data_IF_600929609878
#
_entry.id   IF_600929609878
#
_cell.length_a   1.000
_cell.length_b   1.000
_cell.length_c   1.000
_cell.angle_alpha   90.00
_cell.angle_beta   90.00
_cell.angle_gamma   90.00
#
_symmetry.space_group_name_H-M   'P 1'
#
loop_
_entity.id
_entity.type
_entity.pdbx_description
1 polymer ?
#
# COMPACT_ATOMS: atom_id res chain seq x y z
N UNK A 1 -43.43 15.30 26.50
CA UNK A 1 -43.41 15.71 24.96
C UNK A 1 -42.14 16.29 24.11
N UNK A 2 -41.44 16.08 24.22
CA UNK A 2 -39.81 17.01 23.94
C UNK A 2 -39.94 17.42 22.46
N UNK A 3 -40.36 18.31 22.01
CA UNK A 3 -40.38 19.52 20.77
C UNK A 3 -39.07 18.71 19.92
N UNK A 4 -39.35 18.56 18.57
CA UNK A 4 -38.51 17.76 17.37
C UNK A 4 -37.85 18.72 17.18
N UNK A 5 -36.42 18.62 17.21
CA UNK A 5 -34.47 19.43 16.84
C UNK A 5 -35.03 19.61 15.47
N UNK A 6 -35.30 20.45 14.41
CA UNK A 6 -35.01 20.56 13.21
C UNK A 6 -33.73 19.93 12.93
N UNK A 7 -33.43 19.23 11.67
CA UNK A 7 -31.97 19.61 11.32
C UNK A 7 -31.28 20.62 10.55
N UNK A 8 -29.85 21.24 11.43
CA UNK A 8 -29.75 22.05 11.39
C UNK A 8 -29.36 22.44 9.68
N UNK A 9 -29.04 23.44 9.25
CA UNK A 9 -28.85 24.16 7.93
C UNK A 9 -27.26 24.31 7.57
N UNK A 10 -26.91 23.31 6.27
CA UNK A 10 -25.44 23.52 6.31
C UNK A 10 -24.69 24.64 6.15
N UNK A 11 -23.35 24.80 6.32
CA UNK A 11 -22.51 26.09 6.81
C UNK A 11 -22.72 26.88 5.39
N UNK A 12 -22.09 28.14 5.57
CA UNK A 12 -22.01 28.75 4.07
C UNK A 12 -21.14 28.46 2.81
N UNK A 13 -21.18 28.14 1.94
CA UNK A 13 -19.95 28.05 1.13
C UNK A 13 -19.20 29.00 0.96
N UNK A 14 -17.93 29.15 1.79
CA UNK A 14 -17.38 30.22 2.01
C UNK A 14 -15.85 30.62 1.53
N UNK A 15 -15.53 29.71 0.79
CA UNK A 15 -13.95 29.59 0.01
C UNK A 15 -13.99 29.82 -1.17
N UNK A 16 -13.89 30.65 -2.60
CA UNK A 16 -13.75 30.26 -3.97
C UNK A 16 -12.49 29.14 -4.20
N UNK A 17 -12.92 28.12 -4.77
CA UNK A 17 -12.00 27.47 -5.17
C UNK A 17 -10.72 27.77 -5.64
N UNK A 18 -9.28 28.11 -5.68
CA UNK A 18 -8.31 27.80 -6.21
C UNK A 18 -8.34 27.94 -8.06
N UNK A 19 -8.41 29.04 -8.51
CA UNK A 19 -8.80 29.28 -10.10
C UNK A 19 -7.64 27.94 -10.36
N UNK A 20 -8.27 26.97 -11.57
CA UNK A 20 -7.71 25.90 -12.24
C UNK A 20 -8.11 24.67 -11.79
N UNK A 21 -9.18 24.59 -10.14
CA UNK A 21 -9.94 24.07 -9.32
C UNK A 21 -11.28 22.99 -9.63
N UNK A 22 -11.40 21.82 -10.06
CA UNK A 22 -12.49 21.29 -10.33
C UNK A 22 -13.39 20.47 -8.72
N UNK A 23 -14.21 21.10 -8.45
CA UNK A 23 -15.28 20.49 -7.02
C UNK A 23 -16.19 19.57 -7.59
N UNK A 24 -15.70 17.70 -6.92
CA UNK A 24 -16.20 16.70 -7.27
C UNK A 24 -17.08 17.10 -6.04
N UNK A 25 -18.58 16.21 -6.35
CA UNK A 25 -19.06 15.48 -5.26
C UNK A 25 -19.10 13.85 -4.99
N UNK A 26 -18.38 14.00 -4.12
CA UNK A 26 -17.86 12.51 -3.64
C UNK A 26 -18.67 11.74 -2.32
N UNK A 27 -20.29 11.54 -2.91
CA UNK A 27 -20.99 11.22 -1.69
C UNK A 27 -21.77 11.77 -1.11
N UNK A 28 -21.85 13.18 -1.19
CA UNK A 28 -22.12 14.75 -0.76
C UNK A 28 -21.24 15.24 0.04
N UNK A 29 -20.25 15.32 -0.60
CA UNK A 29 -18.89 15.69 -0.07
C UNK A 29 -18.24 17.05 -1.30
N UNK A 30 -17.85 18.25 -0.93
CA UNK A 30 -16.98 18.77 -2.19
C UNK A 30 -15.34 18.48 -1.95
N UNK A 31 -15.11 17.89 -2.78
CA UNK A 31 -13.58 17.35 -3.15
C UNK A 31 -13.18 18.35 -3.64
N UNK A 32 -11.86 18.93 -3.33
CA UNK A 32 -11.29 20.33 -4.47
C UNK A 32 -10.15 19.22 -4.74
N UNK A 33 -10.33 19.40 -6.31
CA UNK A 33 -8.97 18.74 -7.29
C UNK A 33 -8.59 20.00 -7.53
N UNK A 34 -7.30 20.16 -7.34
CA UNK A 34 -6.40 21.40 -7.70
C UNK A 34 -4.90 20.77 -8.46
N UNK A 35 -4.32 20.90 -9.24
CA UNK A 35 -3.31 20.85 -9.99
C UNK A 35 -3.12 19.13 -10.18
N UNK A 36 -3.82 18.31 -10.18
CA UNK A 36 -4.05 16.78 -10.33
C UNK A 36 -3.95 16.12 -9.21
N UNK A 37 -4.02 17.09 -7.88
CA UNK A 37 -3.94 16.39 -6.49
C UNK A 37 -5.62 16.32 -5.91
N UNK A 38 -6.34 15.41 -5.60
CA UNK A 38 -7.67 15.25 -4.41
C UNK A 38 -7.02 15.46 -3.47
N UNK A 39 -6.71 17.04 -2.25
CA UNK A 39 -7.09 16.73 -0.83
C UNK A 39 -8.51 16.69 -0.44
N UNK A 40 -8.64 15.94 0.43
CA UNK A 40 -10.09 16.05 1.03
C UNK A 40 -10.09 16.74 2.45
N UNK A 41 -10.82 17.78 2.62
CA UNK A 41 -10.05 19.30 3.35
C UNK A 41 -10.15 18.61 4.69
N UNK A 42 -8.94 18.74 4.92
CA UNK A 42 -7.81 18.68 6.39
C UNK A 42 -8.56 19.46 7.13
N UNK A 43 -10.01 19.71 8.05
CA UNK A 43 -10.37 20.27 9.06
C UNK A 43 -11.70 20.56 9.38
N UNK A 44 -12.71 19.62 8.92
CA UNK A 44 -13.94 19.46 9.06
C UNK A 44 -13.90 18.48 10.65
N UNK A 45 -14.06 19.47 11.72
CA UNK A 45 -14.17 19.28 12.84
C UNK A 45 -15.44 18.42 13.30
N UNK A 46 -16.30 18.09 12.34
CA UNK A 46 -17.51 17.45 12.11
C UNK A 46 -17.51 16.63 11.04
N UNK A 47 -16.82 16.50 10.34
CA UNK A 47 -16.62 15.16 9.40
C UNK A 47 -17.30 13.84 10.69
N UNK A 48 -18.20 13.20 10.31
CA UNK A 48 -18.57 11.90 10.75
C UNK A 48 -17.74 11.38 10.84
N UNK A 49 -17.63 11.03 12.25
CA UNK A 49 -16.48 9.40 12.99
C UNK A 49 -16.73 8.34 11.61
N UNK A 50 -17.71 8.47 10.17
CA UNK A 50 -18.01 7.52 9.63
C UNK A 50 -18.16 7.85 8.09
N UNK A 51 -16.98 8.37 7.94
CA UNK A 51 -16.30 8.41 6.08
C UNK A 51 -15.96 6.69 6.16
N UNK A 52 -17.13 5.84 6.13
CA UNK A 52 -16.82 4.56 6.06
C UNK A 52 -16.45 3.79 4.72
N UNK A 53 -16.66 4.35 3.71
CA UNK A 53 -16.81 4.15 2.39
C UNK A 53 -16.11 5.47 1.21
N UNK A 54 -15.47 4.97 0.47
CA UNK A 54 -15.51 5.82 -0.74
C UNK A 54 -16.93 5.11 -1.96
N UNK A 55 -17.84 6.12 -1.87
CA UNK A 55 -18.84 5.65 -2.87
C UNK A 55 -18.13 5.26 -4.01
N UNK A 56 -18.86 4.87 -4.80
CA UNK A 56 -19.05 4.47 -6.10
C UNK A 56 -19.13 5.44 -7.06
N UNK A 57 -17.67 4.88 -7.89
CA UNK A 57 -17.68 5.96 -9.33
C UNK A 57 -17.04 7.69 -8.70
N UNK A 58 -16.38 7.71 -7.45
CA UNK A 58 -16.31 8.44 -6.66
C UNK A 58 -15.20 9.75 -7.30
N UNK A 59 -13.82 9.13 -7.91
CA UNK A 59 -13.25 9.85 -8.49
C UNK A 59 -12.72 9.22 -10.35
N UNK A 60 -14.16 8.48 -11.00
CA UNK A 60 -14.21 7.76 -12.25
C UNK A 60 -14.06 8.55 -13.34
N UNK A 61 -12.78 8.20 -14.16
CA UNK A 61 -12.42 9.21 -15.17
C UNK A 61 -11.76 10.40 -14.67
N UNK A 62 -10.98 10.19 -13.75
CA UNK A 62 -10.26 12.06 -13.56
C UNK A 62 -8.72 11.57 -13.84
N UNK A 63 -8.78 11.67 -15.31
CA UNK A 63 -7.65 11.15 -15.74
C UNK A 63 -5.84 12.36 -15.23
N UNK A 64 -6.26 13.48 -14.64
CA UNK A 64 -5.36 14.03 -14.83
C UNK A 64 -5.21 13.57 -12.98
N UNK A 65 -5.62 13.24 -12.20
CA UNK A 65 -5.55 12.94 -11.07
C UNK A 65 -3.90 12.33 -10.24
N UNK A 66 -3.16 12.77 -10.42
CA UNK A 66 -1.67 12.00 -9.65
C UNK A 66 -1.37 11.57 -8.21
N UNK A 67 -2.10 12.05 -7.03
CA UNK A 67 -2.52 11.63 -6.14
C UNK A 67 -3.58 11.41 -4.93
N UNK A 68 -4.14 11.02 -3.95
CA UNK A 68 -5.08 11.16 -3.40
C UNK A 68 -4.70 10.88 -2.02
N UNK A 69 -5.18 11.89 -1.13
CA UNK A 69 -4.90 11.84 0.32
C UNK A 69 -6.02 11.38 0.82
N UNK A 70 -5.88 9.82 1.48
CA UNK A 70 -7.77 9.32 1.62
C UNK A 70 -7.41 9.71 3.39
N UNK A 71 -8.63 9.88 3.98
CA UNK A 71 -8.23 9.62 5.81
C UNK A 71 -8.38 8.65 5.84
N UNK A 72 -7.94 8.38 7.26
CA UNK A 72 -7.67 7.10 8.00
C UNK A 72 -8.56 6.00 8.42
N UNK A 73 -9.95 6.82 8.31
CA UNK A 73 -11.13 5.87 8.24
C UNK A 73 -12.01 4.63 7.05
N UNK A 74 -11.82 4.92 5.76
CA UNK A 74 -12.32 4.30 5.01
C UNK A 74 -12.59 2.99 4.74
N UNK A 75 -13.32 1.84 5.64
CA UNK A 75 -13.43 0.16 4.79
C UNK A 75 -13.81 -0.44 4.01
N UNK A 76 -14.46 0.50 3.00
CA UNK A 76 -13.99 -0.17 1.44
C UNK A 76 -13.64 1.08 0.64
N UNK A 77 -13.52 0.60 -0.63
CA UNK A 77 -13.85 1.43 -1.48
C UNK A 77 -14.84 0.78 -3.34
N UNK A 78 -15.52 1.91 -3.26
CA UNK A 78 -16.68 1.27 -3.88
C UNK A 78 -16.08 0.70 -5.57
N UNK A 79 -17.46 0.08 -6.46
CA UNK A 79 -17.32 0.12 -7.30
C UNK A 79 -16.86 1.72 -8.18
N UNK A 80 -15.93 1.11 -8.84
CA UNK A 80 -15.01 2.06 -10.52
C UNK A 80 -14.62 3.22 -9.37
N UNK A 81 -14.00 3.31 -8.09
CA UNK A 81 -14.10 4.73 -7.27
C UNK A 81 -13.23 5.76 -8.09
N UNK A 82 -12.06 4.65 -8.73
CA UNK A 82 -10.98 5.81 -9.32
C UNK A 82 -10.45 5.00 -10.65
N UNK A 83 -11.75 4.25 -11.48
CA UNK A 83 -11.61 3.93 -12.33
C UNK A 83 -11.39 4.84 -13.81
N UNK A 84 -10.10 4.69 -14.25
CA UNK A 84 -9.67 5.64 -15.92
C UNK A 84 -8.94 6.54 -15.05
N UNK A 85 -8.08 6.74 -13.60
CA UNK A 85 -7.36 7.67 -13.40
C UNK A 85 -5.70 7.50 -13.94
N UNK A 86 -5.78 7.46 -15.34
CA UNK A 86 -4.65 7.32 -15.70
C UNK A 86 -3.42 7.70 -15.15
N UNK A 87 -3.36 8.92 -14.82
CA UNK A 87 -2.26 9.69 -14.27
C UNK A 87 -2.21 9.40 -12.61
N UNK A 88 -2.85 8.24 -12.00
CA UNK A 88 -2.46 8.17 -10.82
C UNK A 88 -1.25 7.10 -10.40
N UNK A 89 -0.32 7.85 -9.58
CA UNK A 89 0.50 7.05 -9.73
C UNK A 89 1.14 6.07 -8.92
N UNK A 90 0.68 6.68 -7.13
CA UNK A 90 0.31 5.88 -6.31
C UNK A 90 -0.60 6.30 -5.69
N UNK A 91 -1.33 5.91 -4.96
CA UNK A 91 -2.47 5.70 -3.35
C UNK A 91 -2.04 5.13 -2.09
N UNK A 92 -2.20 5.67 -1.25
CA UNK A 92 -2.06 5.36 0.30
C UNK A 92 -3.89 5.09 0.66
N UNK A 93 -3.52 3.46 0.67
CA UNK A 93 -4.96 3.27 1.15
C UNK A 93 -5.10 3.02 2.62
N UNK A 94 -6.23 3.18 3.30
CA UNK A 94 -6.54 3.65 4.66
C UNK A 94 -6.18 2.20 5.64
N UNK A 95 -5.40 2.28 6.91
CA UNK A 95 -4.79 1.27 7.44
C UNK A 95 -6.38 0.02 7.91
N UNK A 96 -7.62 0.86 7.56
CA UNK A 96 -8.90 -0.14 8.03
C UNK A 96 -9.51 -0.23 7.31
N UNK A 97 -9.08 -0.66 5.82
CA UNK A 97 -9.58 -0.86 4.84
C UNK A 97 -9.44 -2.37 4.78
N UNK A 98 -11.21 -2.64 4.42
CA UNK A 98 -11.61 -4.53 4.05
C UNK A 98 -11.47 -4.77 3.34
N UNK A 99 -12.25 -3.66 1.92
CA UNK A 99 -12.30 -4.32 0.85
C UNK A 99 -12.45 -3.20 -0.12
N UNK A 100 -12.08 -3.41 -1.27
CA UNK A 100 -12.16 -2.82 -2.56
C UNK A 100 -12.92 -3.65 -3.74
N UNK A 101 -13.70 -2.58 -4.01
CA UNK A 101 -15.10 -2.93 -5.28
C UNK A 101 -14.43 -3.41 -6.26
N UNK A 102 -15.27 -3.69 -7.26
CA UNK A 102 -15.04 -3.68 -8.78
C UNK A 102 -14.85 -2.92 -9.70
N UNK A 103 -13.76 -3.41 -10.60
CA UNK A 103 -13.00 -1.81 -11.24
C UNK A 103 -12.60 -0.88 -10.48
N UNK A 104 -12.35 -0.92 -9.33
CA UNK A 104 -12.09 0.35 -8.23
C UNK A 104 -11.11 1.08 -8.55
N UNK A 105 -9.73 0.72 -9.58
CA UNK A 105 -8.71 1.11 -10.02
C UNK A 105 -7.99 0.59 -11.69
N UNK A 106 -9.34 0.60 -12.21
CA UNK A 106 -9.46 -0.25 -13.48
C UNK A 106 -8.73 0.84 -14.20
N UNK A 107 -7.99 0.28 -15.43
CA UNK A 107 -7.36 1.98 -16.38
C UNK A 107 -6.85 2.53 -15.55
N UNK A 108 -6.06 2.36 -14.68
CA UNK A 108 -5.26 3.35 -14.32
C UNK A 108 -3.58 3.06 -14.38
N UNK A 109 -3.76 3.66 -15.27
CA UNK A 109 -2.38 2.84 -16.27
C UNK A 109 -0.79 3.51 -15.67
N UNK A 110 -0.44 4.70 -14.64
CA UNK A 110 0.75 5.08 -14.42
C UNK A 110 0.52 4.40 -12.79
N UNK A 111 -0.20 3.91 -12.08
CA UNK A 111 -0.20 3.13 -10.54
C UNK A 111 0.90 2.16 -10.85
N UNK A 112 2.21 2.59 -10.13
CA UNK A 112 3.05 1.89 -10.32
C UNK A 112 3.31 1.02 -8.73
N UNK A 113 2.61 1.51 -8.02
CA UNK A 113 2.58 0.79 -6.62
C UNK A 113 2.03 1.06 -5.45
N UNK A 114 0.93 -0.15 -5.30
CA UNK A 114 0.16 -0.20 -3.85
C UNK A 114 0.59 -1.06 -2.49
N UNK A 115 -0.02 -0.35 -1.45
CA UNK A 115 0.71 -0.87 -0.67
C UNK A 115 -0.73 -1.10 0.46
N UNK A 116 -0.93 -2.66 0.04
CA UNK A 116 -2.06 -3.16 0.87
C UNK A 116 -2.43 -3.36 2.14
N UNK A 117 -3.25 -2.62 2.99
CA UNK A 117 -3.38 -2.27 4.70
C UNK A 117 -3.59 -4.24 4.84
N UNK A 118 -3.10 -4.80 6.34
CA UNK A 118 -3.05 -6.13 6.75
C UNK A 118 -4.71 -6.44 7.55
N UNK A 119 -5.33 -5.31 7.20
CA UNK A 119 -7.18 -5.74 7.25
C UNK A 119 -7.64 -5.91 6.23
N UNK A 120 -6.89 -5.63 4.68
CA UNK A 120 -7.46 -5.88 3.88
C UNK A 120 -7.94 -7.42 3.54
N UNK A 121 -9.22 -7.63 3.24
CA UNK A 121 -10.29 -9.38 3.03
C UNK A 121 -10.47 -9.45 1.78
N UNK A 122 -10.96 -8.31 0.72
CA UNK A 122 -11.03 -8.42 -0.36
C UNK A 122 -10.80 -7.67 -1.48
N UNK A 123 -10.69 -8.21 -2.90
CA UNK A 123 -10.65 -7.30 -4.20
C UNK A 123 -11.43 -7.97 -4.68
N UNK A 124 -12.11 -6.87 -5.60
CA UNK A 124 -13.54 -7.16 -6.40
C UNK A 124 -12.47 -7.35 -8.25
N UNK A 125 -13.97 -8.30 -8.69
CA UNK A 125 -13.85 -8.19 -10.10
C UNK A 125 -13.01 -6.97 -11.28
N UNK A 126 -12.03 -7.43 -11.51
CA UNK A 126 -11.34 -6.10 -12.73
C UNK A 126 -10.61 -4.84 -11.68
N UNK A 127 -10.58 -5.42 -10.73
CA UNK A 127 -10.19 -3.99 -9.68
C UNK A 127 -8.93 -3.31 -10.00
N UNK A 128 -8.00 -3.83 -10.47
CA UNK A 128 -6.86 -3.47 -10.91
C UNK A 128 -6.41 -3.96 -12.51
N UNK A 129 -7.56 -4.27 -13.38
CA UNK A 129 -7.08 -4.37 -14.78
C UNK A 129 -6.64 -3.08 -15.22
N UNK A 130 -5.70 -3.17 -16.17
CA UNK A 130 -5.23 -2.46 -17.14
C UNK A 130 -4.25 -1.50 -16.14
N UNK A 131 -4.09 -2.13 -15.12
CA UNK A 131 -2.87 -1.53 -14.17
C UNK A 131 -1.31 -1.19 -14.89
N UNK A 132 -1.08 -1.07 -16.12
CA UNK A 132 0.01 -1.57 -16.68
C UNK A 132 1.53 -1.48 -16.36
N UNK A 133 1.61 0.01 -15.31
CA UNK A 133 2.88 0.17 -14.99
C UNK A 133 2.76 -0.75 -13.39
N UNK A 134 1.98 -1.38 -12.48
CA UNK A 134 1.96 -2.21 -11.30
C UNK A 134 2.85 -2.97 -11.50
N UNK A 135 4.36 -2.94 -11.23
CA UNK A 135 5.48 -3.70 -11.01
C UNK A 135 5.40 -5.08 -9.99
N UNK A 136 5.08 -4.35 -8.77
CA UNK A 136 5.30 -5.27 -7.35
C UNK A 136 3.58 -4.93 -6.48
N UNK A 137 3.56 -6.16 -5.95
CA UNK A 137 2.16 -6.02 -5.13
C UNK A 137 2.19 -7.23 -4.26
N UNK A 138 2.34 -6.41 -2.74
CA UNK A 138 2.48 -6.97 -1.46
C UNK A 138 0.88 -7.54 -1.23
N UNK A 139 0.53 -8.90 -1.21
CA UNK A 139 -0.87 -9.31 -0.17
C UNK A 139 -0.54 -9.40 1.05
N UNK A 140 -1.66 -9.17 1.77
CA UNK A 140 -1.87 -9.08 3.48
C UNK A 140 -2.07 -10.96 3.52
N UNK A 141 -1.30 -11.14 4.88
CA UNK A 141 -2.11 -12.57 5.46
C UNK A 141 -3.74 -13.03 5.52
N UNK A 142 -4.05 -11.86 5.74
CA UNK A 142 -5.76 -12.16 5.76
C UNK A 142 -6.89 -12.25 4.41
N UNK A 143 -6.04 -11.96 3.68
CA UNK A 143 -6.62 -11.75 1.94
C UNK A 143 -7.74 -13.35 1.92
N UNK A 144 -8.61 -13.16 1.55
CA UNK A 144 -9.76 -14.35 1.07
C UNK A 144 -10.13 -14.31 -0.07
N UNK A 145 -10.23 -13.43 -0.64
CA UNK A 145 -10.52 -13.37 -2.10
C UNK A 145 -10.20 -12.34 -3.08
N UNK A 146 -9.62 -13.00 -4.11
CA UNK A 146 -8.93 -11.90 -4.96
C UNK A 146 -10.14 -12.11 -6.30
N UNK A 147 -11.17 -11.11 -7.20
CA UNK A 147 -12.07 -11.34 -8.01
C UNK A 147 -11.59 -11.84 -9.36
N UNK A 148 -12.41 -12.28 -9.91
CA UNK A 148 -12.00 -12.44 -11.76
C UNK A 148 -11.23 -11.29 -12.00
N UNK A 149 -10.37 -11.77 -13.14
CA UNK A 149 -9.56 -10.72 -14.12
C UNK A 149 -9.16 -9.54 -13.03
N UNK A 150 -8.78 -9.82 -11.81
CA UNK A 150 -8.43 -8.45 -10.67
C UNK A 150 -7.03 -7.92 -11.35
N UNK A 151 -5.86 -8.50 -11.75
CA UNK A 151 -4.99 -7.67 -11.91
C UNK A 151 -5.05 -7.85 -13.75
N UNK A 152 -5.57 -8.36 -14.44
CA UNK A 152 -5.74 -8.26 -15.72
C UNK A 152 -5.01 -7.36 -16.48
N UNK A 153 -3.73 -7.58 -18.07
CA UNK A 153 -3.49 -6.71 -18.27
C UNK A 153 -2.02 -5.78 -17.39
N UNK A 154 -2.03 -5.75 -16.28
CA UNK A 154 -1.14 -5.62 -15.44
C UNK A 154 0.17 -5.84 -15.81
N UNK A 155 0.77 -5.56 -17.02
CA UNK A 155 2.16 -6.10 -18.03
C UNK A 155 3.77 -5.86 -17.12
N UNK A 156 3.60 -5.60 -16.40
CA UNK A 156 4.90 -5.37 -15.43
C UNK A 156 4.89 -6.13 -13.99
N UNK A 157 3.38 -7.18 -13.99
CA UNK A 157 3.71 -7.36 -12.43
C UNK A 157 4.07 -8.83 -12.82
N UNK A 158 5.19 -9.38 -12.62
CA UNK A 158 6.20 -9.92 -13.17
C UNK A 158 5.94 -11.37 -11.59
N UNK A 159 5.89 -10.79 -10.69
CA UNK A 159 5.61 -12.18 -9.36
C UNK A 159 4.66 -11.54 -8.57
N UNK A 160 3.98 -12.24 -7.79
CA UNK A 160 2.94 -12.04 -6.84
C UNK A 160 3.08 -13.37 -5.60
N UNK A 161 2.82 -12.52 -4.43
CA UNK A 161 2.12 -13.96 -3.27
C UNK A 161 1.33 -13.86 -2.64
N UNK A 162 0.73 -14.89 -2.75
CA UNK A 162 -0.62 -14.58 -2.45
C UNK A 162 -1.35 -15.72 -1.09
N UNK A 163 -1.81 -15.62 -0.43
CA UNK A 163 -2.07 -16.83 1.23
C UNK A 163 -2.74 -17.40 0.12
N UNK A 164 -2.27 -18.59 1.03
CA UNK A 164 -3.15 -19.91 0.61
C UNK A 164 -4.78 -20.50 1.15
N UNK A 165 -5.12 -19.82 1.85
CA UNK A 165 -6.60 -19.25 1.93
C UNK A 165 -7.14 -18.49 1.13
N UNK A 166 -6.47 -17.62 0.62
CA UNK A 166 -7.10 -16.58 -0.59
C UNK A 166 -8.21 -17.60 -1.43
N UNK A 167 -8.56 -17.37 -2.39
CA UNK A 167 -9.59 -17.90 -3.40
C UNK A 167 -9.29 -16.92 -4.41
N UNK A 168 -8.59 -17.45 -6.04
CA UNK A 168 -8.12 -16.55 -7.20
C UNK A 168 -9.49 -16.37 -7.80
N UNK A 169 -9.78 -15.85 -8.60
CA UNK A 169 -10.63 -15.90 -9.46
C UNK A 169 -10.00 -15.99 -11.20
N UNK A 170 -10.82 -16.59 -11.45
CA UNK A 170 -10.67 -16.52 -13.55
C UNK A 170 -10.13 -15.82 -13.94
N UNK A 171 -8.85 -15.74 -14.78
CA UNK A 171 -7.61 -14.94 -15.52
C UNK A 171 -7.83 -13.42 -14.19
N UNK A 172 -7.43 -13.95 -13.36
CA UNK A 172 -7.01 -12.60 -12.20
C UNK A 172 -5.42 -11.77 -12.47
N UNK A 173 -4.57 -12.99 -12.78
CA UNK A 173 -3.44 -12.65 -12.89
C UNK A 173 -2.93 -12.75 -14.49
N UNK A 174 -2.14 -11.85 -15.29
CA UNK A 174 -1.53 -12.03 -16.41
C UNK A 174 -1.26 -13.55 -16.33
N UNK A 175 -1.28 -14.29 -17.50
CA UNK A 175 -0.20 -15.24 -17.96
C UNK A 175 1.11 -15.62 -17.77
N UNK A 176 1.69 -14.29 -17.68
CA UNK A 176 3.12 -14.16 -18.23
C UNK A 176 3.31 -13.88 -16.01
N UNK A 177 2.50 -13.69 -15.06
CA UNK A 177 2.87 -13.32 -13.45
C UNK A 177 2.92 -14.84 -13.04
N UNK A 178 4.23 -14.89 -12.15
CA UNK A 178 4.43 -15.85 -11.77
C UNK A 178 3.52 -15.37 -9.69
N UNK A 179 2.91 -16.35 -9.39
CA UNK A 179 1.84 -16.35 -8.45
C UNK A 179 2.42 -17.48 -7.70
N UNK A 180 2.78 -17.15 -6.48
CA UNK A 180 3.30 -17.93 -5.17
C UNK A 180 2.09 -18.13 -3.98
N UNK A 181 1.77 -18.77 -3.56
CA UNK A 181 0.69 -19.90 -2.53
C UNK A 181 1.28 -20.04 -1.35
N UNK A 182 1.52 -19.58 -0.47
CA UNK A 182 2.06 -19.02 0.68
C UNK A 182 1.40 -19.61 2.23
N UNK A 183 1.31 -20.35 3.49
CA UNK A 183 0.74 -20.30 4.40
C UNK A 183 1.01 -18.74 4.81
N UNK A 184 -0.35 -18.45 5.48
CA UNK A 184 -0.20 -16.63 6.40
C UNK A 184 1.00 -16.74 7.30
N UNK A 185 1.81 -17.54 8.00
CA UNK A 185 2.57 -17.25 8.86
C UNK A 185 3.85 -17.28 8.01
N UNK A 186 4.40 -17.83 6.87
CA UNK A 186 5.65 -17.87 5.92
C UNK A 186 5.62 -16.36 5.31
N UNK A 187 4.16 -15.92 4.72
CA UNK A 187 3.97 -14.46 3.64
C UNK A 187 4.74 -13.67 4.52
N UNK A 188 4.69 -13.33 6.22
CA UNK A 188 5.48 -12.63 7.06
C UNK A 188 6.26 -12.66 7.03
N UNK A 189 7.34 -13.43 6.72
CA UNK A 189 8.86 -13.64 6.01
C UNK A 189 8.91 -13.55 5.19
N UNK A 190 8.38 -13.86 3.98
CA UNK A 190 8.80 -13.63 2.71
C UNK A 190 8.64 -12.52 2.29
N UNK A 191 6.98 -11.41 2.90
CA UNK A 191 7.28 -10.21 2.21
C UNK A 191 8.63 -9.59 3.28
N UNK A 192 8.82 -9.60 4.38
CA UNK A 192 9.88 -9.11 4.70
C UNK A 192 11.22 -9.56 3.86
N UNK A 193 11.61 -10.41 3.86
CA UNK A 193 12.89 -11.10 2.76
C UNK A 193 12.97 -10.32 1.37
N UNK A 194 11.33 -9.97 0.65
CA UNK A 194 11.19 -9.79 -0.44
C UNK A 194 11.98 -8.37 -0.42
N UNK A 195 11.11 -7.72 0.74
CA UNK A 195 11.40 -6.06 0.75
C UNK A 195 12.87 -5.77 0.92
N UNK A 196 13.49 -6.60 1.43
CA UNK A 196 15.16 -6.77 2.39
C UNK A 196 16.23 -6.88 0.67
N UNK A 197 15.67 -7.93 -0.06
CA UNK A 197 16.14 -8.00 -1.65
C UNK A 197 15.76 -7.14 -2.42
N UNK A 198 14.70 -6.59 -2.59
CA UNK A 198 14.08 -5.64 -3.41
C UNK A 198 15.12 -3.91 -3.16
N UNK A 199 15.11 -3.63 -1.65
CA UNK A 199 16.20 -2.97 -1.15
C UNK A 199 17.84 -3.18 -1.78
N UNK A 200 18.02 -4.15 -1.04
CA UNK A 200 19.39 -4.64 -1.98
C UNK A 200 20.27 -4.69 -2.78
N UNK A 201 18.94 -4.92 -4.05
CA UNK A 201 19.05 -4.65 -5.37
C UNK A 201 19.32 -3.24 -5.53
N UNK A 202 18.20 -2.08 -5.35
CA UNK A 202 18.27 -0.84 -5.43
C UNK A 202 19.74 -0.61 -4.94
N UNK A 203 20.15 -0.44 -3.76
CA UNK A 203 21.05 -0.08 -3.26
C UNK A 203 22.33 -0.86 -4.12
N UNK A 204 22.42 -1.90 -4.41
CA UNK A 204 23.77 -2.77 -5.53
C UNK A 204 23.83 -1.68 -6.64
N UNK A 205 22.24 -1.38 -6.96
CA UNK A 205 22.35 -0.48 -8.59
C UNK A 205 23.07 0.38 -8.39
N UNK A 206 22.93 1.58 -7.00
CA UNK A 206 22.68 2.70 -6.52
C UNK A 206 24.69 2.89 -5.93
N UNK A 207 25.58 1.90 -5.32
CA UNK A 207 26.04 2.46 -4.89
C UNK A 207 27.74 0.88 -4.83
N UNK A 208 28.94 0.86 -5.33
CA UNK A 208 29.84 -0.08 -5.10
C UNK A 208 30.29 0.18 -3.77
N UNK A 209 29.93 0.25 -3.18
CA UNK A 209 31.24 0.04 -1.34
C UNK A 209 30.51 -1.42 -1.11
N UNK A 210 29.37 -1.46 -1.00
CA UNK A 210 28.45 -2.09 0.12
C UNK A 210 28.75 -3.67 -0.23
N UNK A 211 29.17 -4.21 -1.66
CA UNK A 211 29.71 -5.89 -1.76
C UNK A 211 30.10 -6.03 -0.50
N UNK A 212 31.46 -5.63 -0.42
CA UNK A 212 32.44 -6.28 0.95
C UNK A 212 32.26 -6.53 2.51
N UNK A 213 30.99 -6.07 2.62
CA UNK A 213 30.50 -6.51 3.87
C UNK A 213 29.46 -7.52 3.91
N UNK A 214 29.09 -7.41 2.73
CA UNK A 214 27.24 -8.45 2.15
C UNK A 214 27.94 -9.81 2.17
N UNK A 215 29.21 -10.08 1.37
CA UNK A 215 29.51 -11.17 0.87
C UNK A 215 29.76 -12.25 2.05
N UNK A 216 30.34 -11.42 3.35
CA UNK A 216 30.73 -12.03 4.50
C UNK A 216 29.36 -12.80 5.57
N UNK A 217 27.93 -11.91 5.40
CA UNK A 217 26.46 -12.11 5.38
C UNK A 217 26.19 -13.33 4.23
N UNK A 218 26.33 -13.47 3.21
CA UNK A 218 26.11 -14.41 2.76
C UNK A 218 26.27 -15.83 3.27
N UNK A 219 27.53 -15.73 3.38
CA UNK A 219 27.95 -17.01 3.87
C UNK A 219 27.41 -18.30 4.37
N UNK A 220 26.15 -17.44 5.68
CA UNK A 220 25.81 -18.15 6.87
C UNK A 220 24.01 -18.15 7.05
N UNK A 221 23.71 -17.84 5.63
CA UNK A 221 22.15 -17.57 5.49
C UNK A 221 21.89 -19.27 5.62
N UNK A 222 22.13 -20.51 5.53
CA UNK A 222 22.09 -21.87 5.16
C UNK A 222 21.79 -22.40 6.60
N UNK A 223 22.08 -21.70 8.22
CA UNK A 223 21.47 -22.76 9.32
C UNK A 223 20.99 -21.81 10.19
N UNK A 224 19.89 -21.64 9.89
CA UNK A 224 19.10 -20.61 11.20
C UNK A 224 17.72 -21.50 11.53
N UNK A 225 18.06 -22.39 12.00
CA UNK A 225 17.12 -23.04 12.39
C UNK A 225 16.39 -22.97 14.15
N UNK A 226 15.36 -23.00 14.37
CA UNK A 226 14.69 -22.55 15.87
C UNK A 226 15.10 -22.46 17.11
N UNK A 227 15.85 -22.70 17.56
CA UNK A 227 15.96 -22.71 18.88
C UNK A 227 17.39 -21.42 19.06
N UNK A 228 17.47 -20.35 18.06
CA UNK A 228 18.01 -19.27 18.58
C UNK A 228 19.73 -19.25 19.26
N UNK A 229 19.95 -20.28 19.11
CA UNK A 229 21.33 -20.60 19.76
C UNK A 229 22.72 -20.20 18.87
N UNK A 230 22.46 -19.94 17.80
CA UNK A 230 23.33 -19.47 16.83
C UNK A 230 23.19 -18.08 17.15
N UNK A 231 22.00 -16.83 18.00
CA UNK A 231 22.13 -15.52 17.72
C UNK A 231 22.40 -15.25 19.00
N UNK A 232 23.04 -16.44 20.10
CA UNK A 232 23.55 -16.01 21.13
C UNK A 232 24.66 -15.98 20.97
N UNK A 233 25.74 -16.96 20.68
CA UNK A 233 27.14 -16.89 19.91
C UNK A 233 27.45 -15.45 19.21
N UNK A 234 26.52 -15.19 18.19
CA UNK A 234 26.87 -14.02 17.38
C UNK A 234 27.02 -12.70 18.30
N UNK A 235 25.84 -12.54 19.19
CA UNK A 235 26.41 -12.02 19.69
C UNK A 235 27.04 -11.32 20.91
N UNK A 236 27.86 -12.21 21.41
CA UNK A 236 28.79 -12.67 22.28
C UNK A 236 30.30 -12.05 21.60
N UNK A 237 30.00 -12.55 20.36
CA UNK A 237 30.85 -12.04 19.42
C UNK A 237 31.67 -11.11 18.98
N UNK A 238 29.96 -10.45 18.59
CA UNK A 238 29.78 -8.84 18.73
C UNK A 238 30.20 -7.94 19.67
N UNK A 239 30.31 -8.95 20.86
CA UNK A 239 30.35 -7.98 22.21
C UNK A 239 31.95 -7.93 22.05
N UNK A 240 32.84 -8.96 21.88
CA UNK A 240 34.59 -8.99 21.97
C UNK A 240 34.35 -8.23 21.23
N UNK A 241 34.27 -8.23 19.62
CA UNK A 241 35.16 -7.48 19.31
C UNK A 241 34.87 -5.88 19.06
N UNK A 242 34.01 -5.00 19.68
CA UNK A 242 33.46 -4.11 19.93
C UNK A 242 33.68 -3.50 21.35
N UNK A 243 34.14 -5.03 22.49
CA UNK A 243 34.00 -4.50 23.82
C UNK A 243 36.43 -4.18 24.27
N UNK A 244 37.09 -3.77 23.89
CA UNK A 244 37.84 -3.40 23.45
C UNK A 244 38.65 -2.07 23.22
N UNK A 245 37.45 -0.74 23.16
CA UNK A 245 37.37 0.29 22.94
C UNK A 245 37.40 1.66 24.12
N UNK A 246 36.94 0.96 25.23
CA UNK A 246 36.78 1.77 26.26
C UNK A 246 37.80 1.61 27.97
N UNK A 247 39.42 2.04 27.13
CA UNK A 247 40.38 1.87 28.40
C UNK A 247 41.44 2.59 27.72
N UNK A 248 42.11 3.99 27.35
CA UNK A 248 43.12 4.61 27.84
C UNK A 248 42.98 5.88 26.86
N UNK A 249 42.03 6.18 27.83
CA UNK A 249 42.33 7.85 27.99
C UNK A 249 43.55 8.37 28.60
N UNK A 250 43.72 9.58 28.02
CA UNK A 250 44.79 10.54 27.95
C UNK A 250 45.92 10.37 29.29
N UNK A 251 47.07 10.66 28.61
CA UNK A 251 48.32 11.37 30.01
C UNK A 251 48.63 12.72 28.68
N UNK A 252 48.59 13.30 29.09
CA UNK A 252 49.38 14.76 28.87
C UNK A 252 49.29 15.91 29.94
N UNK A 253 50.84 15.51 30.31
CA UNK A 253 51.74 16.29 31.43
C UNK A 253 52.99 15.95 31.40
#
# INVERSE_FOLDING_TARGET
MVPASTPSAPPPSGTAPPPGSETLDVGGWQVVVADGHAVLPEGMTHLPWALVSIGDGAFFGCSSLVSVDLPASPTSIGWGAFGGCASLVSIDLPAALTSIGMRAFYDCEALARVAFPATLVSIGDCAFSGCSALASVTFPAGLTSIGDFAFNACSSLTRVTVPTTATIGFGAFPPATTVLRLPPAKMRWYNTVDRILAYKRFALEHKVGLLGWLERVNIRLGSYGPDGAARKRDREEFEGDFGHGAAAGSSGA
#
